data_IF_988046291159
#
_entry.id   IF_988046291159
#
_cell.length_a   1.000
_cell.length_b   1.000
_cell.length_c   1.000
_cell.angle_alpha   90.00
_cell.angle_beta   90.00
_cell.angle_gamma   90.00
#
_symmetry.space_group_name_H-M   'P 1'
#
loop_
_entity.id
_entity.type
_entity.pdbx_description
1 polymer ?
#
# COMPACT_ATOMS: atom_id res chain seq x y z
N UNK A 1 -67.04 -3.93 5.91
CA UNK A 1 -65.69 -4.30 6.71
C UNK A 1 -64.80 -2.99 6.54
N UNK A 2 -64.98 -1.65 6.52
CA UNK A 2 -64.59 -1.19 8.19
C UNK A 2 -63.45 -1.16 8.99
N UNK A 3 -62.53 0.09 9.55
CA UNK A 3 -61.83 -0.04 10.28
C UNK A 3 -60.10 -0.28 9.92
N UNK A 4 -59.19 0.63 9.63
CA UNK A 4 -58.49 1.48 10.09
C UNK A 4 -57.63 0.96 11.58
N UNK A 5 -55.98 1.64 11.14
CA UNK A 5 -55.33 1.28 12.26
C UNK A 5 -54.02 1.80 12.05
N UNK A 6 -54.12 3.32 12.35
CA UNK A 6 -52.68 3.87 12.44
C UNK A 6 -52.68 4.11 13.66
N UNK A 7 -51.15 4.47 13.86
CA UNK A 7 -50.41 5.10 15.24
C UNK A 7 -48.82 5.25 14.83
N UNK A 8 -48.07 5.61 14.57
CA UNK A 8 -46.75 6.50 15.39
C UNK A 8 -46.52 5.82 16.33
N UNK A 9 -44.88 6.16 15.83
CA UNK A 9 -43.66 6.30 17.10
C UNK A 9 -42.92 7.40 16.59
N UNK A 10 -43.04 9.07 16.60
CA UNK A 10 -41.77 9.92 16.22
C UNK A 10 -40.81 9.11 17.39
N UNK A 11 -39.62 9.75 17.64
CA UNK A 11 -38.58 9.66 18.48
C UNK A 11 -37.72 10.48 18.10
N UNK A 12 -37.54 11.99 18.24
CA UNK A 12 -36.80 13.30 18.43
C UNK A 12 -36.29 12.60 19.49
N UNK A 13 -34.51 12.93 18.87
CA UNK A 13 -34.02 13.38 19.93
C UNK A 13 -32.76 14.45 19.05
N UNK A 14 -32.91 15.92 19.38
CA UNK A 14 -32.08 16.79 19.49
C UNK A 14 -31.22 17.28 20.32
N UNK A 15 -30.05 17.39 20.14
CA UNK A 15 -29.19 19.01 21.03
C UNK A 15 -28.16 18.26 21.17
N UNK A 16 -26.91 18.41 19.87
CA UNK A 16 -26.11 19.79 20.36
C UNK A 16 -25.19 20.10 21.35
N UNK A 17 -23.84 19.87 20.85
CA UNK A 17 -22.26 20.76 21.39
C UNK A 17 -21.65 20.67 19.82
N UNK A 18 -21.53 21.99 19.75
CA UNK A 18 -20.47 22.79 18.58
C UNK A 18 -19.19 22.97 19.48
N UNK A 19 -18.10 22.63 18.11
CA UNK A 19 -16.79 23.39 18.72
C UNK A 19 -16.35 23.52 17.68
N UNK A 20 -16.22 24.06 16.43
CA UNK A 20 -15.08 23.83 15.33
C UNK A 20 -14.22 25.17 15.93
N UNK A 21 -12.69 24.78 15.94
CA UNK A 21 -11.62 25.73 16.33
C UNK A 21 -11.14 25.67 15.45
N UNK A 22 -10.72 26.08 13.92
CA UNK A 22 -10.45 27.10 12.64
C UNK A 22 -8.98 27.24 13.55
N UNK A 23 -8.29 27.50 13.52
CA UNK A 23 -7.16 28.11 14.13
C UNK A 23 -6.88 29.15 12.64
N UNK A 24 -7.20 29.92 12.46
CA UNK A 24 -7.13 30.82 10.95
C UNK A 24 -5.99 31.53 11.53
N UNK A 25 -4.30 31.59 11.44
CA UNK A 25 -3.32 32.47 12.29
C UNK A 25 -3.37 33.50 11.18
N UNK A 26 -4.07 34.90 11.55
CA UNK A 26 -3.69 35.86 10.88
C UNK A 26 -2.57 36.26 11.44
N UNK A 27 -1.64 36.88 10.68
CA UNK A 27 -0.17 37.64 10.59
C UNK A 27 -0.73 39.11 10.41
N UNK A 28 -0.51 39.92 11.22
CA UNK A 28 -0.93 41.32 11.00
C UNK A 28 0.30 41.63 11.11
N UNK A 29 0.79 42.94 10.10
CA UNK A 29 2.38 42.95 10.45
C UNK A 29 2.38 44.67 10.95
N UNK A 30 3.10 44.96 11.51
CA UNK A 30 3.45 46.42 11.99
C UNK A 30 4.02 46.96 13.38
N UNK A 31 5.21 47.11 13.63
CA UNK A 31 5.52 48.41 14.42
C UNK A 31 6.52 47.47 15.76
N UNK A 32 7.59 47.84 15.95
CA UNK A 32 8.66 49.21 15.58
C UNK A 32 10.20 48.56 15.71
N UNK A 33 10.98 49.19 14.83
CA UNK A 33 12.04 48.93 14.90
C UNK A 33 13.02 49.47 16.96
N UNK A 34 13.71 49.21 16.85
CA UNK A 34 15.20 49.78 17.78
C UNK A 34 16.24 48.93 18.09
N UNK A 35 17.28 49.54 17.95
CA UNK A 35 18.44 49.18 18.39
C UNK A 35 19.83 48.09 18.89
N UNK A 36 20.91 48.49 17.47
CA UNK A 36 22.04 47.35 17.42
C UNK A 36 22.38 47.28 18.87
N UNK A 37 22.98 45.96 19.49
CA UNK A 37 24.33 45.81 20.34
C UNK A 37 24.99 44.77 19.84
N UNK A 38 26.24 44.13 18.96
CA UNK A 38 26.69 43.12 18.96
C UNK A 38 27.37 42.23 20.12
N UNK A 39 27.09 41.44 20.76
CA UNK A 39 27.95 40.60 21.31
C UNK A 39 26.13 39.21 21.66
N UNK A 40 26.26 38.26 21.07
CA UNK A 40 25.98 37.09 21.71
C UNK A 40 26.32 35.76 20.76
N UNK A 41 27.48 35.11 21.92
CA UNK A 41 27.62 33.68 21.44
C UNK A 41 26.65 33.37 20.43
N UNK A 42 27.01 33.25 18.51
CA UNK A 42 26.45 32.48 17.98
C UNK A 42 26.70 30.55 18.85
N UNK A 43 25.97 30.35 19.59
CA UNK A 43 25.42 28.78 20.07
C UNK A 43 24.85 28.19 18.87
N UNK A 44 25.96 26.91 18.27
CA UNK A 44 25.52 26.49 17.29
C UNK A 44 24.05 25.78 17.27
N UNK A 45 23.08 26.74 16.40
CA UNK A 45 21.46 26.26 16.65
C UNK A 45 21.97 24.95 16.12
N UNK A 46 21.86 24.22 17.60
CA UNK A 46 21.74 22.74 17.09
C UNK A 46 20.64 22.33 16.34
N UNK A 47 20.72 22.08 15.06
CA UNK A 47 20.06 21.60 14.06
C UNK A 47 18.97 20.74 14.17
N UNK A 48 17.81 20.79 14.65
CA UNK A 48 16.97 20.26 14.84
C UNK A 48 16.99 18.33 14.71
N UNK A 49 17.74 18.01 15.77
CA UNK A 49 17.17 16.65 15.85
C UNK A 49 15.68 16.31 15.99
N UNK A 50 15.18 15.97 15.44
CA UNK A 50 13.67 15.50 15.00
C UNK A 50 14.31 13.97 15.89
N UNK A 51 13.63 14.63 17.38
CA UNK A 51 13.74 13.42 18.42
C UNK A 51 12.95 12.01 18.21
N UNK A 52 13.31 11.13 18.17
CA UNK A 52 12.69 10.12 17.61
C UNK A 52 11.42 9.55 18.59
N UNK A 53 11.83 9.82 19.74
CA UNK A 53 10.85 9.49 21.01
C UNK A 53 9.29 10.67 20.83
N UNK A 54 9.55 11.82 20.07
CA UNK A 54 8.87 12.80 19.51
C UNK A 54 7.96 12.42 18.58
N UNK A 55 8.86 11.55 17.98
CA UNK A 55 8.28 10.20 16.49
C UNK A 55 7.31 9.43 16.64
N UNK A 56 7.76 8.60 17.95
CA UNK A 56 6.89 7.92 17.98
C UNK A 56 6.24 7.77 18.97
N UNK A 57 5.96 9.03 19.65
CA UNK A 57 4.86 9.60 20.42
C UNK A 57 3.34 10.11 19.46
N UNK A 58 4.05 10.79 18.47
CA UNK A 58 3.69 11.14 17.20
C UNK A 58 2.76 9.93 16.36
N UNK A 59 3.28 8.87 16.46
CA UNK A 59 3.01 7.54 15.90
C UNK A 59 2.02 6.85 16.90
N UNK A 60 1.53 7.26 17.96
CA UNK A 60 0.54 6.62 18.98
C UNK A 60 2.08 5.78 19.70
N UNK A 61 3.02 5.26 19.38
CA UNK A 61 3.64 4.47 20.42
C UNK A 61 3.96 4.83 21.22
N UNK A 62 3.80 4.02 22.47
CA UNK A 62 4.50 4.17 23.71
C UNK A 62 6.48 3.93 23.52
N UNK A 63 6.87 4.59 23.87
CA UNK A 63 8.74 5.07 24.23
C UNK A 63 9.11 3.61 24.62
N UNK A 64 8.40 3.50 25.88
CA UNK A 64 8.91 2.21 26.40
C UNK A 64 8.38 0.84 25.80
N UNK A 65 7.38 0.85 25.03
CA UNK A 65 7.15 -0.58 24.26
C UNK A 65 8.08 -1.18 23.79
N UNK A 66 8.00 -2.36 23.84
CA UNK A 66 8.71 -3.87 22.74
C UNK A 66 8.80 -3.27 21.41
N UNK A 67 7.66 -2.46 20.43
CA UNK A 67 7.31 -1.81 19.64
C UNK A 67 8.38 -1.10 19.03
N UNK A 68 8.45 -0.11 20.34
CA UNK A 68 9.29 1.14 20.05
C UNK A 68 10.74 0.79 20.70
N UNK A 69 11.01 -0.33 21.00
CA UNK A 69 12.68 -0.89 21.44
C UNK A 69 12.79 -1.79 19.55
N UNK A 70 11.88 -2.95 19.39
CA UNK A 70 12.33 -2.50 17.57
C UNK A 70 12.91 -1.56 16.95
N UNK A 71 11.81 -0.63 16.62
CA UNK A 71 12.20 0.74 15.84
C UNK A 71 13.14 1.17 15.62
N UNK A 72 13.56 1.38 17.63
CA UNK A 72 15.31 1.96 17.72
C UNK A 72 16.30 1.15 17.02
N UNK A 73 16.08 -0.32 17.23
CA UNK A 73 17.38 -1.39 16.58
C UNK A 73 17.03 -1.35 15.21
N UNK A 74 15.74 -1.15 14.45
CA UNK A 74 15.88 -0.63 13.20
C UNK A 74 16.49 0.62 12.79
N UNK A 75 16.26 1.87 13.26
CA UNK A 75 16.80 2.82 12.55
C UNK A 75 18.30 2.62 13.22
N UNK A 76 18.60 2.16 14.19
CA UNK A 76 19.97 2.57 14.31
C UNK A 76 21.14 1.45 13.92
N UNK A 77 20.19 0.49 13.28
CA UNK A 77 21.00 -0.63 12.40
C UNK A 77 21.05 -0.20 11.11
N UNK A 78 20.45 0.88 10.64
CA UNK A 78 20.55 1.65 8.94
C UNK A 78 21.57 2.63 9.26
N UNK A 79 21.49 3.12 10.12
CA UNK A 79 22.46 4.50 10.40
C UNK A 79 23.58 4.21 10.67
N UNK A 80 24.32 2.56 11.07
CA UNK A 80 25.30 2.17 10.69
C UNK A 80 25.80 1.10 9.98
N UNK A 81 24.52 1.04 8.59
CA UNK A 81 24.88 -0.17 7.57
C UNK A 81 25.76 0.93 6.93
N UNK A 82 27.01 0.32 6.23
CA UNK A 82 28.16 1.12 5.25
C UNK A 82 27.75 0.81 4.02
N UNK A 83 27.08 0.64 3.99
CA UNK A 83 26.81 0.32 2.38
C UNK A 83 25.55 1.53 1.97
N UNK A 84 24.28 1.35 2.83
CA UNK A 84 23.33 2.41 3.10
C UNK A 84 24.27 4.31 3.00
N UNK A 85 24.96 4.32 4.39
CA UNK A 85 25.81 5.21 4.43
C UNK A 85 26.38 5.92 3.51
N UNK A 86 27.35 4.87 2.29
CA UNK A 86 27.71 5.76 1.34
C UNK A 86 27.29 6.09 0.07
N UNK A 87 25.80 4.97 0.53
CA UNK A 87 24.57 5.79 -0.88
C UNK A 87 24.28 7.07 -0.55
N UNK A 88 23.91 7.44 0.56
CA UNK A 88 23.50 8.60 1.42
C UNK A 88 24.25 9.37 1.25
N UNK A 89 25.57 9.54 0.25
CA UNK A 89 26.57 10.80 0.78
C UNK A 89 26.58 11.17 2.22
N UNK A 90 26.47 10.71 3.20
CA UNK A 90 26.13 11.07 4.59
C UNK A 90 25.13 11.98 5.40
N UNK A 91 23.96 12.00 4.22
CA UNK A 91 22.90 12.21 4.79
C UNK A 91 21.91 11.33 5.85
N UNK A 92 22.29 11.12 6.80
CA UNK A 92 21.36 10.26 7.92
C UNK A 92 20.17 10.42 8.63
N UNK A 93 20.18 12.08 8.57
CA UNK A 93 18.98 13.04 9.02
C UNK A 93 17.60 12.58 7.77
N UNK A 94 17.66 11.70 6.93
CA UNK A 94 16.41 11.29 5.88
C UNK A 94 15.90 9.60 6.64
N UNK A 95 17.32 8.97 7.34
CA UNK A 95 16.76 7.61 7.78
C UNK A 95 15.24 7.66 8.47
N UNK A 96 15.54 8.46 9.34
CA UNK A 96 14.38 8.63 10.71
C UNK A 96 13.03 8.93 10.09
N UNK A 97 13.09 9.66 9.65
CA UNK A 97 11.95 10.22 8.67
C UNK A 97 11.05 9.15 7.57
N UNK A 98 11.93 8.78 7.23
CA UNK A 98 11.72 7.41 6.33
C UNK A 98 11.25 6.40 7.12
N UNK A 99 11.63 6.00 8.30
CA UNK A 99 11.14 5.18 8.99
C UNK A 99 9.53 5.31 9.50
N UNK A 100 9.40 6.50 9.61
CA UNK A 100 8.23 6.84 10.69
C UNK A 100 7.17 7.61 9.87
N UNK A 101 7.47 8.27 8.68
CA UNK A 101 6.54 8.48 7.25
C UNK A 101 5.98 7.77 6.71
N UNK A 102 4.88 7.14 6.90
CA UNK A 102 3.98 6.12 5.91
C UNK A 102 4.45 6.39 4.28
N UNK A 103 4.26 7.58 4.15
CA UNK A 103 4.37 8.00 2.21
C UNK A 103 5.67 7.43 1.94
N UNK A 104 7.06 7.91 2.49
CA UNK A 104 7.99 7.68 2.19
C UNK A 104 8.59 6.27 2.27
N UNK A 105 8.08 5.17 3.34
CA UNK A 105 8.19 3.70 3.44
C UNK A 105 7.46 3.75 2.08
N UNK A 106 6.59 3.74 1.65
CA UNK A 106 5.60 3.05 0.83
C UNK A 106 6.67 3.35 -0.45
N UNK A 107 7.12 4.95 -1.07
CA UNK A 107 8.01 5.35 -2.47
C UNK A 107 8.60 4.42 -1.96
N UNK A 108 10.23 4.05 -1.12
CA UNK A 108 11.04 3.16 -1.26
C UNK A 108 10.80 1.90 -1.37
N UNK A 109 10.11 1.34 -0.59
CA UNK A 109 8.98 0.12 -0.67
C UNK A 109 8.37 -0.63 -2.16
N UNK A 110 7.63 0.93 -3.12
CA UNK A 110 7.22 0.67 -4.34
C UNK A 110 8.45 0.30 -5.42
N UNK A 111 9.77 1.21 -5.27
CA UNK A 111 10.80 1.15 -6.22
C UNK A 111 11.81 -0.55 -5.70
N UNK A 112 11.91 -0.57 -4.47
CA UNK A 112 12.99 -1.67 -4.14
C UNK A 112 12.37 -3.05 -4.49
N UNK A 113 10.84 -3.09 -4.60
CA UNK A 113 10.67 -4.83 -4.06
C UNK A 113 10.51 -5.06 -5.11
N UNK A 114 10.89 -4.83 -6.28
CA UNK A 114 11.14 -5.56 -7.66
C UNK A 114 12.92 -6.32 -7.80
N UNK A 115 13.77 -5.61 -6.79
CA UNK A 115 15.13 -5.96 -6.96
C UNK A 115 15.25 -7.09 -5.45
N UNK A 116 14.26 -7.41 -4.45
CA UNK A 116 14.53 -8.61 -3.99
C UNK A 116 14.30 -9.88 -4.27
N UNK A 117 14.47 -10.63 -3.72
CA UNK A 117 14.24 -11.74 -3.80
C UNK A 117 12.81 -13.02 -3.81
N UNK A 118 12.68 -13.60 -4.50
CA UNK A 118 10.97 -14.25 -4.74
C UNK A 118 10.40 -14.30 -3.72
N UNK A 119 11.23 -14.95 -3.00
CA UNK A 119 10.97 -15.35 -0.95
C UNK A 119 10.61 -14.24 -0.55
N UNK A 120 11.39 -12.98 -0.15
CA UNK A 120 10.97 -12.01 -0.12
C UNK A 120 9.66 -11.22 -0.23
N UNK A 121 9.80 -10.94 -1.80
CA UNK A 121 8.21 -10.72 -2.47
C UNK A 121 7.48 -10.80 -1.81
N UNK A 122 7.35 -12.43 -1.89
CA UNK A 122 6.05 -13.05 -1.20
C UNK A 122 5.65 -12.37 0.20
N UNK A 123 6.98 -12.69 1.00
CA UNK A 123 6.52 -12.13 2.41
C UNK A 123 6.40 -10.83 2.47
N UNK A 124 6.20 -9.97 1.27
CA UNK A 124 5.75 -8.79 1.97
C UNK A 124 4.65 -8.82 1.12
N UNK A 125 3.92 -9.29 0.16
CA UNK A 125 2.90 -9.61 -0.16
C UNK A 125 1.36 -10.39 0.91
N UNK A 126 2.07 -11.25 1.18
CA UNK A 126 1.18 -11.66 2.85
C UNK A 126 1.39 -11.12 3.94
N UNK A 127 2.03 -9.76 4.38
CA UNK A 127 2.07 -8.57 4.85
C UNK A 127 0.46 -8.28 4.74
N UNK A 128 1.08 -7.51 3.27
CA UNK A 128 -0.75 -6.32 2.75
C UNK A 128 -1.08 -6.93 3.10
N UNK A 129 -1.46 -8.73 2.56
CA UNK A 129 -2.78 -9.41 2.15
C UNK A 129 -3.28 -9.50 4.14
N UNK A 130 -2.37 -9.61 4.77
CA UNK A 130 -3.16 -9.86 6.12
C UNK A 130 -3.62 -8.58 6.66
N UNK A 131 -2.86 -7.26 5.99
CA UNK A 131 -3.26 -6.05 6.64
C UNK A 131 -4.65 -5.56 6.04
N UNK A 132 -5.01 -5.80 5.07
CA UNK A 132 -6.26 -5.87 4.25
C UNK A 132 -7.56 -6.66 5.20
N UNK A 133 -6.72 -8.26 5.36
CA UNK A 133 -7.92 -9.01 6.23
C UNK A 133 -8.02 -7.98 7.27
N UNK A 134 -7.25 -8.15 8.24
CA UNK A 134 -7.52 -7.86 9.61
C UNK A 134 -7.45 -6.32 10.10
N UNK A 135 -7.01 -4.95 9.04
CA UNK A 135 -7.07 -3.89 9.51
C UNK A 135 -7.44 -2.72 8.57
N UNK A 136 -7.73 -3.63 7.39
CA UNK A 136 -8.99 -2.48 6.80
C UNK A 136 -10.45 -2.97 6.73
N UNK A 137 -11.35 -2.15 6.61
CA UNK A 137 -12.58 -2.35 7.01
C UNK A 137 -13.03 -2.79 5.36
N UNK A 138 -14.01 -3.25 5.49
CA UNK A 138 -14.85 -4.50 3.99
C UNK A 138 -14.79 -3.02 2.92
N UNK A 139 -15.22 -1.85 3.42
CA UNK A 139 -15.17 -0.43 2.14
C UNK A 139 -13.92 0.28 2.00
N UNK A 140 -12.98 -0.06 2.59
CA UNK A 140 -11.54 0.72 2.33
C UNK A 140 -11.82 2.03 2.89
N UNK A 141 -12.21 2.16 4.24
CA UNK A 141 -12.65 3.26 4.34
C UNK A 141 -13.19 4.71 3.51
N UNK A 142 -14.23 3.80 2.32
CA UNK A 142 -14.41 4.76 1.62
C UNK A 142 -13.75 5.21 0.32
N UNK A 143 -12.61 4.26 0.40
CA UNK A 143 -11.62 5.40 -0.54
C UNK A 143 -11.12 3.74 -1.73
N UNK A 144 -11.46 4.20 -2.96
CA UNK A 144 -10.66 3.27 -4.36
C UNK A 144 -9.09 3.34 -4.42
N UNK A 145 -8.61 4.25 -3.77
CA UNK A 145 -7.15 4.01 -4.61
C UNK A 145 -6.48 3.40 -3.12
N UNK A 146 -5.97 2.22 -3.34
CA UNK A 146 -5.28 0.99 -2.88
C UNK A 146 -4.00 1.78 -1.97
N UNK A 147 -2.92 2.55 -2.50
CA UNK A 147 -2.39 3.06 -2.00
C UNK A 147 -2.56 4.27 -0.51
N UNK A 148 -3.79 5.11 -0.77
CA UNK A 148 -4.05 5.52 0.27
C UNK A 148 -4.97 4.77 1.36
N UNK A 149 -5.35 3.99 0.97
CA UNK A 149 -5.85 3.02 2.01
C UNK A 149 -4.84 2.28 3.24
N UNK A 150 -3.44 1.71 2.06
CA UNK A 150 -2.65 1.49 3.01
C UNK A 150 -2.03 2.38 3.57
N UNK A 151 -1.99 3.74 3.21
CA UNK A 151 -1.06 4.67 4.11
C UNK A 151 -2.13 4.89 5.06
N UNK A 152 -3.17 4.34 5.20
CA UNK A 152 -4.06 4.83 6.54
C UNK A 152 -3.51 3.47 7.70
N UNK A 153 -2.84 2.61 7.30
CA UNK A 153 -2.36 1.82 7.70
C UNK A 153 -1.16 2.03 9.29
N UNK A 154 -1.22 2.22 10.41
CA UNK A 154 -0.04 3.23 11.02
C UNK A 154 0.38 1.71 11.82
N UNK A 155 1.71 2.32 11.84
CA UNK A 155 2.46 1.03 12.66
C UNK A 155 1.91 0.72 14.07
N UNK A 156 0.71 1.50 15.15
CA UNK A 156 0.54 1.30 16.19
C UNK A 156 -0.67 -0.13 16.04
N UNK A 157 -0.99 -0.26 14.90
CA UNK A 157 -2.25 -1.13 14.72
C UNK A 157 -1.41 -2.73 14.23
N UNK A 158 -0.34 -2.14 13.67
CA UNK A 158 0.28 -3.58 13.54
C UNK A 158 1.09 -4.38 14.55
N UNK A 159 1.07 -5.88 14.63
CA UNK A 159 1.94 -6.19 15.89
C UNK A 159 3.24 -5.97 15.51
N UNK A 160 3.94 -6.76 16.58
CA UNK A 160 5.54 -6.27 16.94
C UNK A 160 6.64 -7.29 15.91
N UNK A 161 5.67 -8.29 15.82
CA UNK A 161 6.03 -9.10 14.42
C UNK A 161 5.94 -8.41 13.32
N UNK A 162 4.96 -7.86 12.77
CA UNK A 162 4.30 -7.44 11.49
C UNK A 162 5.86 -6.35 11.20
N UNK A 163 5.51 -5.35 12.30
CA UNK A 163 6.76 -4.19 12.42
C UNK A 163 7.60 -4.63 12.16
N UNK A 164 8.99 -5.46 12.86
CA UNK A 164 10.12 -6.39 12.20
C UNK A 164 9.80 -6.97 11.07
N UNK A 165 9.29 -7.54 10.53
CA UNK A 165 9.18 -7.94 9.34
C UNK A 165 9.07 -7.16 8.57
N UNK A 166 8.28 -5.97 8.10
CA UNK A 166 8.05 -4.68 7.41
C UNK A 166 9.61 -4.12 7.55
N UNK A 167 9.76 -3.68 8.43
CA UNK A 167 10.93 -3.09 8.75
C UNK A 167 12.80 -3.75 8.07
N UNK A 168 12.65 -5.23 8.56
CA UNK A 168 13.87 -5.85 7.77
C UNK A 168 13.36 -6.10 5.94
N UNK A 169 12.51 -5.81 5.63
CA UNK A 169 11.99 -6.00 3.95
C UNK A 169 12.36 -4.51 3.56
N UNK A 170 12.04 -3.69 4.30
CA UNK A 170 12.52 -1.95 3.82
C UNK A 170 14.16 -2.20 4.00
N UNK A 171 14.82 -2.32 5.09
CA UNK A 171 16.01 -2.58 5.10
C UNK A 171 16.67 -3.34 4.21
N UNK A 172 16.47 -4.53 3.49
CA UNK A 172 17.03 -5.05 2.70
C UNK A 172 16.78 -4.48 1.40
N UNK A 173 15.83 -3.91 1.21
CA UNK A 173 15.23 -2.50 -0.37
C UNK A 173 16.65 -1.75 -0.34
N UNK A 174 16.60 -0.78 1.05
CA UNK A 174 17.93 0.19 1.45
C UNK A 174 19.03 -0.48 0.82
N UNK A 175 19.77 -1.38 1.30
CA UNK A 175 20.49 -2.08 0.79
C UNK A 175 20.98 -2.70 -0.49
N UNK A 176 19.81 -2.88 -0.99
CA UNK A 176 19.93 -3.38 -2.51
C UNK A 176 19.96 -2.37 -3.78
N UNK A 177 19.22 -1.37 -3.17
CA UNK A 177 19.17 0.03 -4.08
C UNK A 177 20.59 0.91 -3.68
N UNK A 178 21.09 0.64 -2.96
CA UNK A 178 22.52 1.18 -2.81
C UNK A 178 23.63 0.83 -3.32
N UNK A 179 23.14 -0.61 -4.10
CA UNK A 179 23.97 -1.62 -4.62
C UNK A 179 23.83 -1.26 -6.36
N UNK A 180 23.01 -0.78 -6.82
CA UNK A 180 21.95 -0.75 -8.15
C UNK A 180 22.15 -2.43 -8.58
N UNK A 181 21.52 -2.93 -7.97
CA UNK A 181 21.47 -4.87 -7.90
C UNK A 181 20.15 -4.51 -9.13
N UNK A 182 20.77 -5.62 -10.30
CA UNK A 182 19.82 -5.55 -11.48
C UNK A 182 18.56 -6.17 -11.20
N UNK A 183 17.73 -5.69 -11.47
CA UNK A 183 16.10 -6.18 -11.40
C UNK A 183 15.51 -7.67 -12.17
N UNK A 184 15.03 -8.73 -11.87
CA UNK A 184 15.27 -9.76 -12.64
C UNK A 184 13.76 -9.55 -13.57
N UNK A 185 13.51 -10.42 -14.68
CA UNK A 185 12.75 -9.88 -15.60
C UNK A 185 12.10 -11.15 -16.06
N UNK A 186 11.22 -11.19 -16.49
CA UNK A 186 10.96 -12.42 -16.79
C UNK A 186 10.50 -12.41 -18.59
N UNK A 187 10.33 -13.51 -19.51
CA UNK A 187 10.17 -13.39 -20.73
C UNK A 187 9.05 -13.44 -21.01
N UNK A 188 8.05 -13.04 -22.23
CA UNK A 188 6.70 -12.90 -22.45
C UNK A 188 6.02 -14.23 -22.47
N UNK A 189 6.72 -15.81 -22.87
CA UNK A 189 6.52 -16.86 -22.24
C UNK A 189 5.71 -17.22 -20.90
N UNK A 190 6.95 -16.83 -20.14
CA UNK A 190 6.89 -17.07 -18.55
C UNK A 190 5.53 -16.19 -18.08
N UNK A 191 5.43 -14.99 -18.37
CA UNK A 191 4.19 -14.27 -18.28
C UNK A 191 3.18 -14.40 -18.73
N UNK A 192 3.28 -15.19 -19.92
CA UNK A 192 2.15 -15.84 -20.58
C UNK A 192 1.51 -16.88 -19.45
N UNK A 193 2.29 -17.70 -18.69
CA UNK A 193 1.94 -18.84 -18.21
C UNK A 193 1.70 -18.43 -16.97
N UNK A 194 2.15 -17.46 -16.49
CA UNK A 194 2.01 -16.78 -15.05
C UNK A 194 0.45 -16.54 -14.93
N UNK A 195 0.06 -15.75 -16.29
CA UNK A 195 -1.40 -14.99 -16.31
C UNK A 195 -2.65 -16.17 -16.11
N UNK A 196 -1.73 -17.75 -17.25
CA UNK A 196 -2.45 -18.69 -17.09
C UNK A 196 -3.33 -18.99 -15.52
N UNK A 197 -1.55 -19.05 -15.06
CA UNK A 197 -1.71 -19.82 -13.53
C UNK A 197 -2.98 -18.88 -12.57
N UNK A 198 -2.83 -17.78 -12.69
CA UNK A 198 -3.44 -16.88 -11.95
C UNK A 198 -4.65 -16.50 -12.68
N UNK A 199 -4.95 -16.93 -13.63
CA UNK A 199 -6.79 -17.11 -14.15
C UNK A 199 -7.13 -18.19 -13.19
N UNK A 200 -6.50 -19.31 -13.13
CA UNK A 200 -7.15 -20.77 -12.26
C UNK A 200 -6.85 -20.48 -11.01
N UNK A 201 -6.16 -20.24 -10.14
CA UNK A 201 -6.41 -19.32 -8.53
C UNK A 201 -6.94 -18.25 -8.46
N UNK A 202 -7.72 -17.50 -9.40
CA UNK A 202 -8.37 -16.79 -9.28
C UNK A 202 -10.01 -17.54 -9.31
N UNK A 203 -10.16 -18.46 -9.94
CA UNK A 203 -11.10 -19.46 -10.19
C UNK A 203 -11.20 -20.16 -8.73
N UNK A 204 -10.25 -20.56 -8.40
CA UNK A 204 -10.39 -21.17 -7.23
C UNK A 204 -10.54 -20.53 -5.84
N UNK A 205 -10.28 -19.11 -6.17
CA UNK A 205 -10.08 -18.44 -4.72
C UNK A 205 -11.83 -17.83 -4.49
N UNK A 206 -12.66 -17.53 -5.72
CA UNK A 206 -13.69 -17.37 -5.60
C UNK A 206 -14.60 -18.48 -5.55
N UNK A 207 -14.17 -19.72 -5.47
CA UNK A 207 -14.76 -21.18 -5.55
C UNK A 207 -15.60 -21.37 -6.59
N UNK A 208 -15.60 -20.67 -8.18
CA UNK A 208 -16.17 -20.98 -9.31
C UNK A 208 -17.35 -20.58 -8.82
N UNK A 209 -17.71 -19.50 -7.63
CA UNK A 209 -18.77 -18.80 -7.79
C UNK A 209 -19.19 -18.38 -9.11
N UNK A 210 -20.36 -18.27 -10.07
CA UNK A 210 -20.33 -17.44 -11.05
C UNK A 210 -20.61 -15.58 -10.90
N UNK A 211 -21.56 -15.37 -10.13
CA UNK A 211 -21.94 -14.42 -9.45
C UNK A 211 -20.89 -13.37 -9.37
N UNK A 212 -19.42 -13.84 -8.50
CA UNK A 212 -18.51 -13.63 -7.89
C UNK A 212 -17.54 -13.55 -9.35
N UNK A 213 -17.40 -14.30 -9.91
CA UNK A 213 -16.64 -14.75 -11.31
C UNK A 213 -17.09 -13.01 -12.02
N UNK A 214 -18.35 -13.26 -12.33
CA UNK A 214 -18.94 -12.37 -13.11
C UNK A 214 -18.71 -10.38 -12.75
N UNK A 215 -19.30 -10.47 -10.97
CA UNK A 215 -18.47 -8.99 -10.94
C UNK A 215 -17.09 -8.80 -10.72
N UNK A 216 -16.03 -9.94 -10.53
CA UNK A 216 -14.41 -9.89 -10.86
C UNK A 216 -14.48 -9.53 -11.84
N UNK A 217 -15.10 -9.94 -12.89
CA UNK A 217 -14.60 -9.85 -14.50
C UNK A 217 -15.31 -8.29 -14.70
N UNK A 218 -16.25 -8.40 -14.47
CA UNK A 218 -16.85 -6.56 -14.96
C UNK A 218 -15.97 -5.70 -13.90
N UNK A 219 -15.86 -5.48 -12.70
CA UNK A 219 -14.54 -4.70 -12.18
C UNK A 219 -13.47 -4.54 -13.25
N UNK A 220 -12.67 -5.73 -13.42
CA UNK A 220 -11.59 -5.94 -14.13
C UNK A 220 -11.37 -5.23 -14.53
N UNK A 221 -12.23 -5.23 -15.79
CA UNK A 221 -12.74 -4.25 -17.20
C UNK A 221 -13.39 -3.02 -16.97
N UNK A 222 -14.01 -2.60 -15.53
CA UNK A 222 -14.36 -1.20 -15.90
C UNK A 222 -14.09 -0.58 -14.47
N UNK A 223 -12.75 -0.67 -14.09
CA UNK A 223 -12.29 -0.04 -13.05
C UNK A 223 -12.80 1.27 -12.33
N UNK A 224 -13.27 2.43 -13.13
CA UNK A 224 -13.93 3.18 -12.89
C UNK A 224 -15.46 3.01 -12.27
N UNK A 225 -15.95 2.12 -12.40
CA UNK A 225 -17.03 1.93 -12.02
C UNK A 225 -17.38 1.17 -11.08
N UNK A 226 -15.98 0.58 -10.15
CA UNK A 226 -15.34 0.22 -9.02
C UNK A 226 -16.38 0.98 -7.73
N UNK A 227 -17.24 0.70 -7.09
CA UNK A 227 -16.94 1.45 -5.68
C UNK A 227 -15.81 0.93 -4.72
N UNK A 228 -15.52 1.84 -3.26
CA UNK A 228 -14.50 1.84 -2.70
C UNK A 228 -14.15 0.05 -2.06
N UNK A 229 -15.82 -0.57 -1.90
CA UNK A 229 -16.24 -1.86 -1.38
C UNK A 229 -15.85 -2.51 -2.49
N UNK A 230 -15.46 -2.48 -3.86
CA UNK A 230 -15.85 -3.55 -4.79
C UNK A 230 -13.84 -3.86 -4.82
N UNK A 231 -13.00 -2.41 -4.80
CA UNK A 231 -12.12 -2.22 -4.84
C UNK A 231 -11.40 -3.69 -3.77
N UNK A 232 -11.98 -2.46 -2.70
CA UNK A 232 -11.43 -3.55 -2.21
C UNK A 232 -11.47 -5.12 -1.55
N UNK A 233 -12.17 -5.57 -2.03
CA UNK A 233 -13.05 -7.17 -2.15
C UNK A 233 -12.37 -7.75 -3.59
N UNK A 234 -11.97 -6.66 -4.27
CA UNK A 234 -11.17 -7.36 -5.41
C UNK A 234 -9.70 -7.15 -5.61
N UNK A 235 -9.00 -6.58 -4.73
CA UNK A 235 -8.12 -6.36 -4.29
C UNK A 235 -7.51 -7.84 -3.56
N UNK A 236 -8.32 -8.23 -2.32
CA UNK A 236 -7.95 -9.10 -1.46
C UNK A 236 -8.07 -10.74 -2.29
N UNK A 237 -8.71 -10.49 -2.91
CA UNK A 237 -9.46 -11.66 -3.49
C UNK A 237 -7.94 -11.79 -4.68
N UNK A 238 -7.55 -11.11 -5.10
CA UNK A 238 -6.21 -10.95 -6.41
C UNK A 238 -5.03 -11.17 -5.52
N UNK A 239 -4.98 -10.87 -4.17
CA UNK A 239 -3.68 -11.60 -3.40
C UNK A 239 -3.60 -12.13 -3.33
N UNK A 240 -4.79 -12.73 -2.27
CA UNK A 240 -4.77 -14.46 -2.03
C UNK A 240 -4.62 -15.11 -2.92
N UNK A 241 -5.38 -14.95 -4.25
CA UNK A 241 -4.88 -15.56 -5.39
C UNK A 241 -3.42 -15.73 -5.84
N UNK A 242 -2.84 -14.48 -5.81
CA UNK A 242 -1.55 -14.44 -5.89
C UNK A 242 -0.50 -15.59 -5.02
N UNK A 243 -0.92 -15.31 -3.82
CA UNK A 243 0.03 -16.19 -2.74
C UNK A 243 -0.44 -17.35 -2.93
N UNK A 244 -1.46 -18.12 -3.29
CA UNK A 244 -1.94 -19.80 -3.67
C UNK A 244 -1.20 -19.73 -5.04
N UNK A 245 -0.80 -19.02 -5.77
CA UNK A 245 0.00 -19.91 -6.82
C UNK A 245 1.13 -20.34 -6.54
N UNK A 246 1.61 -21.35 -7.50
CA UNK A 246 3.07 -22.01 -7.25
C UNK A 246 4.35 -20.92 -7.88
N UNK A 247 5.43 -20.99 -7.05
CA UNK A 247 6.14 -20.60 -7.66
C UNK A 247 6.85 -21.54 -9.34
N UNK A 248 7.57 -21.21 -10.48
CA UNK A 248 7.70 -19.52 -10.25
C UNK A 248 6.98 -18.75 -11.57
N UNK A 249 5.65 -19.14 -11.50
CA UNK A 249 4.56 -18.34 -12.04
C UNK A 249 4.14 -17.11 -10.63
N UNK A 250 3.87 -17.57 -9.72
CA UNK A 250 3.37 -16.37 -8.68
C UNK A 250 4.62 -15.31 -8.90
N UNK A 251 6.20 -15.52 -9.26
CA UNK A 251 6.78 -14.29 -9.01
C UNK A 251 6.72 -13.93 -10.01
N UNK A 252 6.57 -14.01 -11.39
CA UNK A 252 6.31 -13.54 -12.43
C UNK A 252 5.36 -12.14 -12.32
N UNK A 253 3.98 -12.77 -11.43
CA UNK A 253 3.01 -11.98 -11.33
C UNK A 253 3.70 -10.98 -10.60
N UNK A 254 4.43 -11.00 -9.44
CA UNK A 254 4.67 -10.10 -8.08
C UNK A 254 5.80 -9.07 -9.05
N UNK A 255 6.43 -9.10 -9.76
CA UNK A 255 7.86 -8.46 -10.46
C UNK A 255 6.75 -7.53 -11.57
N UNK A 256 5.69 -8.34 -12.26
CA UNK A 256 4.85 -7.19 -12.95
C UNK A 256 4.06 -6.56 -12.13
N UNK A 257 3.42 -6.50 -11.18
CA UNK A 257 2.58 -5.62 -10.34
C UNK A 257 3.40 -4.74 -9.54
N UNK A 258 4.74 -5.33 -8.91
CA UNK A 258 5.95 -4.04 -8.53
C UNK A 258 6.84 -3.39 -8.84
N UNK A 259 6.49 -3.22 -10.92
CA UNK A 259 7.42 -3.08 -11.55
C UNK A 259 6.80 -1.58 -11.48
N UNK A 260 8.07 -0.38 -10.81
CA UNK A 260 7.15 0.77 -10.73
C UNK A 260 6.63 1.35 -12.76
N UNK A 261 5.52 1.78 -12.24
CA UNK A 261 4.97 2.53 -13.81
C UNK A 261 5.54 3.84 -14.65
N UNK A 262 6.58 3.06 -15.33
CA UNK A 262 7.36 4.29 -16.05
C UNK A 262 6.66 4.46 -17.41
N UNK A 263 5.80 5.30 -17.10
CA UNK A 263 5.54 6.24 -18.33
C UNK A 263 4.58 5.36 -19.47
N UNK A 264 3.49 4.87 -18.70
CA UNK A 264 2.15 4.83 -19.46
C UNK A 264 0.77 5.36 -18.72
N UNK A 265 0.80 6.51 -19.52
CA UNK A 265 -0.46 7.24 -18.87
C UNK A 265 -1.27 7.47 -17.66
N UNK A 266 -0.98 9.30 -17.41
CA UNK A 266 -1.53 9.72 -16.88
C UNK A 266 -3.63 9.60 -16.47
N UNK A 267 -3.95 7.92 -16.27
CA UNK A 267 -4.74 8.00 -16.42
C UNK A 267 -5.13 6.58 -15.65
N UNK A 268 -3.98 6.10 -15.39
CA UNK A 268 -4.19 4.83 -13.73
C UNK A 268 -3.77 5.55 -12.75
N UNK A 269 -4.56 5.65 -12.04
CA UNK A 269 -4.74 6.36 -10.32
C UNK A 269 -4.69 4.22 -9.91
N UNK A 270 -3.22 3.87 -9.58
CA UNK A 270 -3.06 3.18 -8.35
C UNK A 270 -3.79 2.05 -8.31
N UNK A 271 -3.40 1.66 -9.31
CA UNK A 271 -4.37 0.24 -9.27
C UNK A 271 -3.32 -0.65 -9.87
N UNK A 272 -2.90 -2.16 -9.19
CA UNK A 272 -2.65 -3.55 -9.64
C UNK A 272 -3.40 -3.91 -10.77
N UNK A 273 -2.18 -3.71 -11.83
CA UNK A 273 -2.95 -3.66 -13.06
C UNK A 273 -3.12 -5.44 -13.29
N UNK A 274 -4.48 -5.92 -13.23
CA UNK A 274 -4.70 -7.40 -13.34
C UNK A 274 -4.49 -7.34 -14.78
N UNK A 275 -4.52 -8.64 -15.23
CA UNK A 275 -3.67 -8.63 -16.76
C UNK A 275 -5.30 -8.55 -17.41
N UNK A 276 -5.33 -7.67 -18.30
CA UNK A 276 -6.85 -8.04 -19.57
C UNK A 276 -6.99 -9.58 -19.86
N UNK A 277 -7.96 -10.28 -19.69
CA UNK A 277 -7.58 -11.59 -20.02
C UNK A 277 -8.36 -11.56 -21.73
N UNK A 278 -7.29 -12.16 -21.90
CA UNK A 278 -7.67 -11.89 -23.73
C UNK A 278 -9.76 -12.58 -24.34
N UNK A 279 -9.62 -11.92 -25.20
CA UNK A 279 -10.76 -11.87 -25.78
C UNK A 279 -11.00 -13.65 -25.62
N UNK A 280 -11.76 -14.08 -25.50
CA UNK A 280 -12.23 -15.73 -25.94
C UNK A 280 -13.03 -14.75 -27.45
N UNK A 281 -12.45 -15.22 -27.91
CA UNK A 281 -12.26 -15.73 -29.39
C UNK A 281 -13.48 -17.05 -29.52
N UNK A 282 -14.79 -16.19 -30.29
CA UNK A 282 -15.80 -17.67 -30.34
C UNK A 282 -15.45 -18.38 -31.13
N UNK A 283 -15.20 -19.79 -30.71
CA UNK A 283 -14.99 -20.87 -31.43
C UNK A 283 -16.21 -20.93 -32.00
N UNK A 284 -15.68 -21.06 -34.10
CA UNK A 284 -16.62 -21.02 -34.43
C UNK A 284 -16.57 -22.19 -35.24
N UNK A 285 -17.96 -23.21 -34.95
CA UNK A 285 -18.56 -24.26 -35.76
C UNK A 285 -18.21 -24.40 -37.05
N UNK A 286 -17.73 -25.59 -37.45
CA UNK A 286 -18.01 -26.22 -38.22
C UNK A 286 -18.57 -27.89 -38.46
N UNK A 287 -19.94 -27.58 -38.58
CA UNK A 287 -20.57 -28.83 -38.42
C UNK A 287 -20.27 -29.83 -40.04
N UNK A 288 -19.77 -30.90 -39.79
CA UNK A 288 -19.40 -31.82 -40.80
C UNK A 288 -20.43 -32.11 -41.83
N UNK A 289 -19.70 -32.12 -42.98
CA UNK A 289 -20.62 -32.43 -44.67
C UNK A 289 -19.84 -32.99 -45.41
N UNK A 290 -20.17 -34.74 -45.54
CA UNK A 290 -19.73 -35.38 -46.39
C UNK A 290 -20.35 -35.55 -47.37
N UNK A 291 -19.79 -35.30 -48.60
CA UNK A 291 -20.11 -36.38 -49.81
C UNK A 291 -18.85 -36.63 -50.70
N UNK A 292 -18.95 -37.57 -51.40
CA UNK A 292 -18.11 -37.95 -52.59
C UNK A 292 -18.55 -37.78 -53.67
N UNK A 293 -17.47 -37.61 -54.81
CA UNK A 293 -17.56 -39.32 -55.53
C UNK A 293 -15.90 -39.36 -55.63
#
# INVERSE_FOLDING_TARGET
>A
MRHSGSCIALLIFALAATTLAGAAIRRDPGFDSLTDDPTFSAAPTDTQQVDLESLLLRAGIDPNSNKAHIIRAWVEKIRHDPDIATGTNGDTRRVDQIFLDPAAREQYMSNGLTHLTPSDRLKYVTLLTRFLDELVPVNCFGLSDMRAVMNRISLREMTDSDVDLYFSLLFKVLVIEASNAPVATGTPQQYAAADQQLSRTLIAELHGDEMNMERYAFYASNPSKATASDVCWMTRVTLHAIIAMPDPERDFILLRTMAPHGGQDTSSEGQLSVPRTADPSPASSNPGGADAP
#
